data_IF_001580037139
#
_entry.id   IF_001580037139
#
_cell.length_a   1.000
_cell.length_b   1.000
_cell.length_c   1.000
_cell.angle_alpha   90.00
_cell.angle_beta   90.00
_cell.angle_gamma   90.00
#
_symmetry.space_group_name_H-M   'P 1'
#
loop_
_entity.id
_entity.type
_entity.pdbx_description
1 polymer ?
#
# COMPACT_ATOMS: atom_id res chain seq x y z
N UNK A 1 -15.30 -8.01 -0.23
CA UNK A 1 -13.55 -8.38 -0.22
C UNK A 1 -13.40 -7.16 1.10
N UNK A 2 -12.97 -7.69 2.14
CA UNK A 2 -12.30 -7.04 2.95
C UNK A 2 -11.79 -7.58 4.30
N UNK A 3 -11.60 -9.09 4.38
CA UNK A 3 -10.65 -9.20 5.22
C UNK A 3 -8.97 -9.37 5.02
N UNK A 4 -8.47 -9.25 3.73
CA UNK A 4 -7.22 -9.14 3.47
C UNK A 4 -6.84 -7.89 3.98
N UNK A 5 -7.63 -6.49 3.83
CA UNK A 5 -7.15 -5.26 4.07
C UNK A 5 -6.98 -5.60 5.82
N UNK A 6 -8.17 -6.19 6.86
CA UNK A 6 -7.46 -5.92 8.11
C UNK A 6 -6.66 -6.99 8.79
N UNK A 7 -6.32 -8.38 8.02
CA UNK A 7 -4.82 -9.02 7.99
C UNK A 7 -3.45 -8.23 7.72
N UNK A 8 -3.72 -7.18 6.82
CA UNK A 8 -2.57 -6.63 6.18
C UNK A 8 -2.60 -5.59 7.26
N UNK A 9 -3.10 -4.92 7.53
CA UNK A 9 -3.20 -3.78 8.79
C UNK A 9 -2.82 -4.37 10.00
N UNK A 10 -3.15 -5.61 10.78
CA UNK A 10 -2.93 -6.26 11.57
C UNK A 10 -1.37 -6.63 11.29
N UNK A 11 -0.93 -7.18 10.09
CA UNK A 11 0.71 -7.26 10.07
C UNK A 11 1.73 -5.97 10.00
N UNK A 12 1.03 -4.85 9.06
CA UNK A 12 1.97 -4.01 8.52
C UNK A 12 2.12 -2.70 9.46
N UNK A 13 0.57 -2.83 10.02
CA UNK A 13 0.29 -1.31 11.35
C UNK A 13 -0.25 -0.60 10.30
N UNK A 14 -0.15 -0.92 8.95
CA UNK A 14 -0.82 0.40 8.29
C UNK A 14 -1.32 -0.18 6.81
N UNK A 15 -2.35 0.25 6.28
CA UNK A 15 -2.70 -0.20 5.10
C UNK A 15 -2.12 1.02 3.77
N UNK A 16 -1.74 0.90 2.96
CA UNK A 16 -1.23 1.88 2.35
C UNK A 16 -2.39 2.40 1.10
N UNK A 17 -2.40 3.51 1.14
CA UNK A 17 -3.33 4.82 0.79
C UNK A 17 -3.27 4.20 -1.11
N UNK A 18 -4.48 4.70 -1.79
CA UNK A 18 -3.87 4.23 -3.02
C UNK A 18 -3.23 5.81 -3.77
N UNK A 19 -2.91 6.75 -3.34
CA UNK A 19 -2.24 7.55 -3.45
C UNK A 19 -0.26 6.81 -3.37
N UNK A 20 -0.69 6.50 -1.99
CA UNK A 20 1.04 5.78 -1.66
C UNK A 20 1.36 4.63 -2.54
N UNK A 21 0.46 4.26 -3.22
CA UNK A 21 0.75 3.15 -4.65
C UNK A 21 1.23 4.03 -5.54
N UNK A 22 0.32 4.96 -6.24
CA UNK A 22 0.88 5.70 -7.29
C UNK A 22 2.19 6.33 -6.81
N UNK A 23 2.52 7.26 -5.59
CA UNK A 23 3.53 7.60 -5.28
C UNK A 23 4.63 6.45 -5.66
N UNK A 24 4.67 5.31 -5.60
CA UNK A 24 5.90 4.58 -5.49
C UNK A 24 5.79 4.02 -6.84
N UNK A 25 4.84 3.51 -8.01
CA UNK A 25 4.96 3.20 -8.64
C UNK A 25 5.37 4.43 -9.45
N UNK A 26 5.10 5.52 -9.64
CA UNK A 26 5.77 6.62 -9.77
C UNK A 26 7.66 6.70 -9.60
N UNK A 27 7.47 6.41 -8.22
CA UNK A 27 8.86 6.81 -7.87
C UNK A 27 10.06 5.97 -7.88
N UNK A 28 9.58 4.79 -8.17
CA UNK A 28 9.93 3.55 -9.05
C UNK A 28 10.44 3.62 -10.12
N UNK A 29 10.23 4.98 -11.03
CA UNK A 29 10.92 4.94 -12.40
C UNK A 29 12.69 5.25 -12.05
N UNK A 30 13.33 4.33 -12.78
CA UNK A 30 14.82 4.65 -12.72
C UNK A 30 15.12 6.47 -13.07
N UNK A 31 15.98 6.98 -11.78
CA UNK A 31 16.70 7.87 -12.90
C UNK A 31 17.40 7.60 -13.63
#
# INVERSE_FOLDING_TARGET
MSDFTKRFRQRFGHVPSETQWKSKIAASRPQ
#
